data_IF_968205809094
#
_entry.id   IF_968205809094
#
_cell.length_a   1.000
_cell.length_b   1.000
_cell.length_c   1.000
_cell.angle_alpha   90.00
_cell.angle_beta   90.00
_cell.angle_gamma   90.00
#
_symmetry.space_group_name_H-M   'P 1'
#
loop_
_entity.id
_entity.type
_entity.pdbx_description
1 polymer ?
#
# COMPACT_ATOMS: atom_id res chain seq x y z
N UNK A 1 9.50 19.92 -30.85
CA UNK A 1 9.78 18.82 -30.13
C UNK A 1 8.50 18.22 -29.48
N UNK A 2 8.05 16.65 -30.16
CA UNK A 2 7.25 16.17 -29.58
C UNK A 2 7.31 16.02 -28.55
N UNK A 3 5.93 16.79 -28.03
CA UNK A 3 4.78 16.40 -26.50
C UNK A 3 4.74 14.63 -26.66
N UNK A 4 6.08 14.07 -26.00
CA UNK A 4 6.01 12.56 -24.85
C UNK A 4 5.01 13.02 -24.45
N UNK A 5 3.19 12.36 -24.66
CA UNK A 5 2.58 11.95 -23.22
C UNK A 5 3.50 10.51 -22.64
N UNK A 6 3.21 10.75 -21.15
CA UNK A 6 4.18 9.90 -20.62
C UNK A 6 3.12 8.48 -20.65
N UNK A 7 2.19 8.30 -21.42
CA UNK A 7 1.40 7.25 -21.62
C UNK A 7 2.25 6.04 -22.59
N UNK A 8 3.09 6.91 -23.07
CA UNK A 8 3.83 5.85 -24.12
C UNK A 8 5.24 4.91 -24.01
N UNK A 9 5.75 5.03 -22.16
CA UNK A 9 6.87 4.73 -22.03
C UNK A 9 6.95 3.86 -20.69
N UNK A 10 5.85 3.24 -20.29
CA UNK A 10 6.03 2.58 -18.67
C UNK A 10 5.70 0.91 -19.69
N UNK A 11 7.01 -0.12 -19.72
CA UNK A 11 6.64 -1.37 -20.20
C UNK A 11 5.79 -2.04 -19.02
N UNK A 12 4.74 -3.11 -19.14
CA UNK A 12 3.93 -3.94 -18.77
C UNK A 12 5.27 -4.63 -17.53
N UNK A 13 6.22 -4.86 -18.03
CA UNK A 13 7.40 -5.38 -16.51
C UNK A 13 7.79 -4.39 -15.72
N UNK A 14 7.59 -2.84 -15.75
CA UNK A 14 7.76 -2.14 -15.49
C UNK A 14 6.76 -1.80 -14.40
N UNK A 15 5.73 -1.66 -14.45
CA UNK A 15 4.23 -1.86 -14.08
C UNK A 15 4.48 -2.47 -13.21
N UNK A 16 4.30 -3.80 -13.49
CA UNK A 16 4.57 -5.35 -12.32
C UNK A 16 5.26 -4.82 -11.07
N UNK A 17 6.62 -4.27 -11.55
CA UNK A 17 7.63 -3.92 -10.40
C UNK A 17 7.28 -3.29 -8.99
N UNK A 18 6.05 -2.75 -9.80
CA UNK A 18 5.58 -1.54 -8.81
C UNK A 18 4.05 -2.02 -7.70
N UNK A 19 3.65 -3.31 -8.21
CA UNK A 19 2.46 -4.16 -8.02
C UNK A 19 2.64 -4.71 -6.83
N UNK A 20 1.66 -4.56 -5.40
CA UNK A 20 1.77 -5.30 -4.77
C UNK A 20 -0.06 -5.96 -5.12
N UNK A 21 0.11 -7.51 -5.66
CA UNK A 21 -0.48 -8.02 -6.34
C UNK A 21 -1.36 -8.52 -4.95
N UNK A 22 -2.56 -8.26 -5.12
CA UNK A 22 -3.42 -8.41 -3.86
C UNK A 22 -4.52 -9.43 -4.13
N UNK A 23 -4.75 -10.19 -2.91
CA UNK A 23 -5.74 -11.24 -2.51
C UNK A 23 -6.63 -11.22 -1.30
N UNK A 24 -7.49 -10.22 -1.19
CA UNK A 24 -8.00 -10.22 0.35
C UNK A 24 -9.71 -10.53 0.16
N UNK A 25 -9.81 -11.89 -0.05
CA UNK A 25 -10.68 -12.54 0.33
C UNK A 25 -10.91 -13.45 1.52
N UNK A 26 -11.80 -13.65 2.62
CA UNK A 26 -11.71 -14.40 3.47
C UNK A 26 -12.32 -15.53 3.28
N UNK A 27 -13.56 -15.75 2.55
CA UNK A 27 -13.95 -16.99 2.02
C UNK A 27 -13.84 -17.41 0.72
N UNK A 28 -12.48 -17.65 0.02
CA UNK A 28 -11.70 -18.35 -1.02
C UNK A 28 -12.48 -19.72 -1.63
N UNK A 29 -12.73 -19.51 -3.11
CA UNK A 29 -13.06 -21.00 -4.12
C UNK A 29 -11.59 -21.77 -3.74
N UNK A 30 -12.33 -23.01 -3.91
CA UNK A 30 -11.32 -23.66 -4.17
C UNK A 30 -10.27 -23.94 -4.74
N UNK A 31 -8.67 -24.19 -4.74
CA UNK A 31 -7.44 -23.52 -5.53
C UNK A 31 -7.37 -22.11 -6.07
N UNK A 32 -8.44 -21.52 -5.20
CA UNK A 32 -8.27 -20.27 -5.79
C UNK A 32 -6.84 -19.35 -4.87
N UNK A 33 -6.37 -19.71 -3.54
CA UNK A 33 -5.01 -19.03 -3.05
C UNK A 33 -4.01 -19.72 -3.97
N UNK A 34 -3.85 -20.92 -4.39
CA UNK A 34 -3.21 -21.59 -5.30
C UNK A 34 -2.54 -21.00 -6.62
N UNK A 35 -3.88 -21.16 -7.28
CA UNK A 35 -4.18 -20.44 -8.78
C UNK A 35 -3.24 -19.07 -8.39
N UNK A 36 -3.34 -18.11 -7.39
CA UNK A 36 -2.62 -16.76 -7.31
C UNK A 36 -1.65 -17.10 -6.75
N UNK A 37 -1.13 -17.92 -5.87
CA UNK A 37 0.50 -17.58 -5.85
C UNK A 37 1.61 -18.54 -6.87
N UNK A 38 1.00 -19.09 -7.56
CA UNK A 38 1.31 -19.81 -8.98
C UNK A 38 1.56 -18.84 -9.96
N UNK A 39 0.37 -17.90 -10.11
CA UNK A 39 0.75 -17.08 -10.79
C UNK A 39 1.88 -15.61 -10.21
N UNK A 40 1.60 -15.51 -9.04
CA UNK A 40 2.42 -14.16 -8.44
C UNK A 40 4.68 -14.99 -8.68
N UNK A 41 4.41 -16.49 -8.62
CA UNK A 41 5.78 -17.21 -9.02
C UNK A 41 6.02 -16.71 -9.94
N UNK A 42 5.10 -16.84 -11.30
CA UNK A 42 5.41 -17.02 -12.38
C UNK A 42 5.88 -15.50 -13.19
N UNK A 43 4.68 -14.34 -12.21
CA UNK A 43 5.20 -13.22 -12.39
C UNK A 43 5.96 -12.05 -12.18
N UNK A 44 6.53 -12.56 -10.98
CA UNK A 44 7.52 -12.12 -10.16
C UNK A 44 6.87 -10.33 -9.20
N UNK A 45 5.20 -9.89 -9.09
CA UNK A 45 5.45 -8.67 -8.74
C UNK A 45 5.99 -8.36 -7.99
N UNK A 46 6.39 -6.58 -7.53
CA UNK A 46 6.56 -6.79 -6.48
C UNK A 46 6.95 -7.27 -4.96
N UNK A 47 5.64 -7.50 -4.66
CA UNK A 47 5.29 -8.04 -3.68
C UNK A 47 3.53 -9.20 -4.18
N UNK A 48 3.05 -9.62 -2.59
CA UNK A 48 1.52 -9.78 -2.96
C UNK A 48 1.61 -9.44 -1.39
N UNK A 49 0.18 -9.16 -1.49
CA UNK A 49 -0.21 -8.61 -0.67
C UNK A 49 -2.12 -9.46 0.00
N UNK A 50 -1.90 -9.97 1.27
CA UNK A 50 -2.83 -11.52 1.28
C UNK A 50 -3.21 -11.19 3.10
N UNK A 51 -3.74 -12.29 3.52
CA UNK A 51 -4.26 -12.07 5.28
C UNK A 51 -2.99 -12.83 5.41
N UNK A 52 -3.04 -12.49 6.93
CA UNK A 52 -1.88 -13.36 7.41
C UNK A 52 -2.34 -15.04 7.61
N UNK A 53 -3.41 -15.28 7.51
CA UNK A 53 -3.55 -17.11 7.61
C UNK A 53 -3.73 -17.67 6.49
N UNK A 54 -3.18 -17.10 5.36
CA UNK A 54 -2.29 -17.42 4.01
C UNK A 54 -1.36 -17.36 3.84
N UNK A 55 -0.54 -16.88 4.80
CA UNK A 55 0.57 -16.59 4.71
C UNK A 55 1.78 -17.91 4.81
N UNK A 56 1.27 -19.17 5.26
CA UNK A 56 2.00 -20.35 5.65
C UNK A 56 2.18 -20.93 4.13
N UNK A 57 0.69 -20.89 3.81
CA UNK A 57 1.30 -21.36 2.03
C UNK A 57 1.23 -20.80 1.09
N UNK A 58 1.53 -19.42 1.24
CA UNK A 58 2.40 -18.24 0.12
C UNK A 58 4.08 -18.58 0.81
N UNK A 59 4.23 -19.00 2.04
CA UNK A 59 6.08 -19.35 2.14
C UNK A 59 6.28 -21.10 1.52
N UNK A 60 5.23 -21.87 1.23
CA UNK A 60 5.90 -22.87 0.77
C UNK A 60 5.56 -23.11 -0.42
N UNK A 61 4.78 -21.77 -1.36
CA UNK A 61 4.22 -22.01 -3.18
C UNK A 61 5.58 -21.06 -3.36
N UNK A 62 5.31 -19.85 -3.00
CA UNK A 62 6.85 -19.14 -3.54
C UNK A 62 8.50 -18.89 -2.74
N UNK A 63 8.91 -19.54 -1.85
CA UNK A 63 9.61 -19.25 -1.12
C UNK A 63 10.37 -18.25 -0.45
N UNK A 64 11.37 -17.56 -0.81
CA UNK A 64 11.96 -16.01 -1.30
C UNK A 64 11.64 -15.56 -2.33
N UNK A 65 11.17 -15.65 -3.48
CA UNK A 65 10.90 -15.58 -4.71
C UNK A 65 10.11 -13.97 -4.34
N UNK A 66 9.41 -14.07 -4.27
CA UNK A 66 8.00 -13.02 -4.17
C UNK A 66 8.03 -12.65 -2.73
N UNK A 67 8.29 -10.79 -2.05
CA UNK A 67 7.61 -10.50 -0.55
C UNK A 67 6.49 -11.14 -0.40
N UNK A 68 6.16 -11.15 1.09
CA UNK A 68 4.80 -10.94 1.31
C UNK A 68 4.27 -10.21 2.55
N UNK A 69 3.20 -9.05 1.94
CA UNK A 69 2.59 -8.16 2.81
C UNK A 69 1.55 -9.06 3.22
N UNK A 70 1.38 -8.55 4.64
CA UNK A 70 0.53 -9.13 5.36
C UNK A 70 -0.19 -8.11 5.85
N UNK A 71 -1.90 -8.13 5.37
CA UNK A 71 -2.92 -6.77 5.89
C UNK A 71 -3.56 -7.19 7.54
N UNK A 72 -3.21 -5.93 8.48
CA UNK A 72 -3.57 -6.18 9.82
C UNK A 72 -3.70 -5.14 10.52
N UNK A 73 -4.47 -4.93 11.75
CA UNK A 73 -4.85 -4.02 12.62
C UNK A 73 -6.32 -4.23 12.26
N UNK A 74 -7.05 -5.15 12.30
CA UNK A 74 -9.05 -5.14 12.25
C UNK A 74 -9.11 -4.57 11.01
N UNK A 75 -8.16 -5.03 9.38
CA UNK A 75 -8.47 -4.76 8.47
C UNK A 75 -10.24 -5.06 8.00
N UNK A 76 -10.94 -4.47 7.15
CA UNK A 76 -10.50 -3.28 6.70
C UNK A 76 -11.11 -2.32 7.30
N UNK A 77 -11.20 -2.45 8.59
CA UNK A 77 -11.89 -0.90 9.25
C UNK A 77 -11.17 -0.33 10.13
N UNK A 78 -10.18 -0.93 10.79
CA UNK A 78 -9.03 -0.72 11.76
C UNK A 78 -9.36 -1.24 12.88
N UNK A 79 -8.61 -1.09 13.68
CA UNK A 79 -9.04 -0.94 15.44
C UNK A 79 -8.39 0.05 15.90
N UNK A 80 -9.52 0.44 17.10
CA UNK A 80 -9.05 1.11 18.52
C UNK A 80 -8.02 0.55 19.52
N UNK A 81 -7.80 -0.94 19.33
CA UNK A 81 -7.22 -1.36 20.42
C UNK A 81 -5.17 -1.82 20.09
N UNK A 82 -5.07 -0.70 20.33
CA UNK A 82 -3.08 -0.60 20.64
C UNK A 82 -2.98 -2.06 20.68
N UNK A 83 -3.19 -2.75 21.81
CA UNK A 83 -2.39 -4.39 22.18
C UNK A 83 -2.40 -5.08 21.20
N UNK A 84 -4.50 -5.12 20.43
CA UNK A 84 -4.28 -6.32 19.12
C UNK A 84 -3.58 -5.54 18.11
N UNK A 85 -3.35 -4.55 17.60
CA UNK A 85 -2.42 -3.86 16.68
C UNK A 85 -1.40 -4.79 16.77
N UNK A 86 -0.82 -4.31 17.62
CA UNK A 86 0.78 -4.37 18.40
C UNK A 86 0.48 -6.23 18.00
N UNK A 87 -0.10 -7.00 18.49
CA UNK A 87 -0.58 -8.73 18.75
C UNK A 87 -0.52 -9.00 17.23
N UNK A 88 -1.08 -8.36 16.35
CA UNK A 88 -1.19 -8.50 15.04
C UNK A 88 0.08 -8.19 14.39
N UNK A 89 0.85 -7.60 14.34
CA UNK A 89 1.53 -7.18 13.74
C UNK A 89 2.69 -8.40 14.04
N UNK A 90 3.18 -8.57 15.42
CA UNK A 90 4.12 -9.57 15.57
C UNK A 90 3.90 -11.41 14.64
N UNK A 91 2.49 -11.16 15.21
CA UNK A 91 1.92 -12.49 14.64
C UNK A 91 2.46 -12.47 13.77
N UNK A 92 1.78 -11.83 12.02
CA UNK A 92 2.07 -11.74 10.69
C UNK A 92 3.57 -11.81 10.73
N UNK A 93 4.42 -11.10 11.51
CA UNK A 93 5.92 -11.28 11.13
C UNK A 93 6.54 -12.84 11.58
N UNK A 94 5.99 -13.30 12.99
CA UNK A 94 6.31 -14.75 13.29
C UNK A 94 5.89 -15.48 12.16
N UNK A 95 4.61 -15.67 11.26
CA UNK A 95 4.33 -16.75 10.33
C UNK A 95 5.37 -15.87 9.45
N UNK A 96 6.03 -15.34 8.98
CA UNK A 96 6.92 -14.38 8.25
C UNK A 96 6.45 -13.83 6.82
N UNK A 97 5.62 -12.54 7.38
CA UNK A 97 5.18 -11.50 6.63
C UNK A 97 6.84 -10.75 6.83
N UNK A 98 6.92 -10.36 5.20
CA UNK A 98 8.26 -9.54 4.98
C UNK A 98 7.99 -7.98 4.70
N UNK A 99 6.58 -7.55 4.53
CA UNK A 99 6.29 -5.88 4.85
C UNK A 99 4.85 -6.47 5.56
N UNK A 100 3.99 -4.95 5.94
CA UNK A 100 3.33 -5.41 7.00
C UNK A 100 2.26 -3.82 6.57
N UNK A 101 0.98 -4.30 5.99
CA UNK A 101 -0.17 -3.20 5.19
C UNK A 101 -1.33 -3.24 6.58
N UNK A 102 -1.23 -1.98 7.51
CA UNK A 102 -1.59 -2.07 8.94
C UNK A 102 -2.61 -1.06 8.51
N UNK A 103 -4.18 -0.65 8.56
CA UNK A 103 -4.97 -0.02 9.10
C UNK A 103 -4.95 1.17 10.31
N UNK A 104 -4.96 2.35 9.96
CA UNK A 104 -4.77 2.94 11.08
C UNK A 104 -6.24 3.65 10.92
N UNK A 105 -7.11 3.23 11.91
CA UNK A 105 -8.37 3.41 12.03
C UNK A 105 -8.83 5.25 11.86
N UNK A 106 -9.66 5.21 10.69
CA UNK A 106 -10.30 6.80 10.41
C UNK A 106 -11.23 6.88 11.08
N UNK A 107 -11.30 8.35 11.62
CA UNK A 107 -12.21 8.81 12.67
C UNK A 107 -13.14 10.52 12.57
N UNK A 108 -14.44 10.77 12.32
CA UNK A 108 -14.93 11.60 12.14
C UNK A 108 -14.57 12.81 12.96
N UNK A 109 -14.39 12.60 14.17
CA UNK A 109 -14.31 13.82 15.19
C UNK A 109 -13.18 15.19 14.31
N UNK A 110 -13.97 16.29 14.71
CA UNK A 110 -12.94 17.10 13.96
C UNK A 110 -11.14 17.50 14.40
N UNK A 111 -10.90 16.89 15.51
CA UNK A 111 -9.44 16.58 15.99
C UNK A 111 -8.90 15.40 15.70
N UNK A 112 -9.27 14.76 14.50
CA UNK A 112 -8.75 14.02 13.91
C UNK A 112 -7.59 14.50 12.84
N UNK A 113 -6.07 13.80 12.73
CA UNK A 113 -5.31 12.79 13.70
C UNK A 113 -5.23 13.71 14.96
N UNK A 114 -5.02 13.12 16.02
CA UNK A 114 -5.26 13.34 17.43
C UNK A 114 -3.88 12.80 18.14
N UNK A 115 -2.95 12.43 19.40
CA UNK A 115 -1.98 12.09 20.28
C UNK A 115 -2.61 10.54 19.66
N UNK A 116 -4.30 10.18 19.64
CA UNK A 116 -4.18 8.78 19.91
C UNK A 116 -3.75 8.01 18.57
N UNK A 117 -3.79 8.42 17.52
CA UNK A 117 -3.11 8.26 16.29
C UNK A 117 -2.10 8.45 16.63
N UNK A 118 -1.02 9.13 17.40
CA UNK A 118 0.33 9.11 17.30
C UNK A 118 0.61 8.04 17.65
N UNK A 119 0.33 7.88 18.85
CA UNK A 119 0.47 6.46 20.07
C UNK A 119 0.47 4.97 19.39
N UNK A 120 -0.98 5.14 18.40
CA UNK A 120 -1.04 3.80 17.88
C UNK A 120 0.26 4.28 16.13
N UNK A 121 0.32 4.55 15.58
CA UNK A 121 1.74 5.02 14.79
C UNK A 121 2.81 5.11 15.13
N UNK A 122 3.00 5.16 16.72
CA UNK A 122 4.37 5.29 17.14
C UNK A 122 4.78 3.03 17.50
N UNK A 123 3.64 2.69 18.45
CA UNK A 123 3.30 1.55 18.53
C UNK A 123 3.56 0.45 17.15
N UNK A 124 2.72 0.82 16.29
CA UNK A 124 2.75 0.08 14.74
C UNK A 124 4.24 -0.19 14.05
N UNK A 125 5.10 1.56 14.24
CA UNK A 125 6.40 1.12 13.72
C UNK A 125 7.21 0.02 14.64
N UNK A 126 7.43 0.54 15.82
CA UNK A 126 8.16 -0.21 17.10
C UNK A 126 7.85 -1.78 17.23
N UNK A 127 6.29 -1.88 16.75
CA UNK A 127 5.90 -3.83 16.38
C UNK A 127 6.44 -4.14 15.54
N UNK A 128 6.60 -3.29 14.00
CA UNK A 128 7.20 -3.98 12.75
C UNK A 128 8.76 -3.65 12.35
N UNK A 129 9.48 -3.05 13.93
CA UNK A 129 10.96 -3.02 13.20
C UNK A 129 11.73 -3.94 12.33
N UNK A 130 12.30 -3.75 11.86
CA UNK A 130 12.80 -4.28 10.87
C UNK A 130 12.70 -4.41 9.68
N UNK A 131 10.94 -4.54 9.08
CA UNK A 131 10.08 -4.76 8.27
C UNK A 131 9.52 -3.38 7.64
N UNK A 132 9.05 -3.47 5.62
CA UNK A 132 8.50 -2.53 5.70
C UNK A 132 6.62 -2.54 6.19
N UNK A 133 6.68 -1.12 6.56
CA UNK A 133 5.68 -0.41 7.64
C UNK A 133 4.84 0.24 6.27
N UNK A 134 3.68 -0.04 6.26
CA UNK A 134 2.44 0.78 5.14
C UNK A 134 1.77 0.94 5.52
N UNK A 135 1.14 2.03 6.18
CA UNK A 135 0.10 2.64 6.64
C UNK A 135 -0.93 3.39 5.86
N UNK A 136 -2.28 2.54 5.90
CA UNK A 136 -3.61 2.35 5.16
C UNK A 136 -4.46 3.61 6.36
N UNK A 137 -4.47 5.13 5.43
CA UNK A 137 -5.09 5.86 6.12
C UNK A 137 -6.41 6.14 6.40
N UNK A 138 -7.09 5.51 4.85
CA UNK A 138 -7.92 5.07 4.55
C UNK A 138 -8.98 6.78 3.40
N UNK A 139 -8.23 7.21 3.03
CA UNK A 139 -8.96 8.63 1.90
C UNK A 139 -10.11 8.72 1.84
N UNK A 140 -11.15 7.50 1.13
CA UNK A 140 -12.04 7.44 0.75
C UNK A 140 -13.00 8.28 1.95
N UNK A 141 -12.83 8.13 3.56
CA UNK A 141 -13.68 8.58 3.99
C UNK A 141 -12.88 9.91 5.32
N UNK A 142 -12.16 10.53 4.36
CA UNK A 142 -11.66 11.82 5.06
C UNK A 142 -11.46 12.77 4.42
N UNK A 143 -11.49 13.88 4.92
CA UNK A 143 -11.47 15.27 3.99
C UNK A 143 -10.24 15.41 3.68
N UNK A 144 -9.75 16.32 2.85
CA UNK A 144 -8.11 17.22 2.52
C UNK A 144 -7.11 17.30 3.43
N UNK A 145 -7.98 18.00 4.09
CA UNK A 145 -7.61 18.49 5.80
C UNK A 145 -7.01 17.36 6.75
N UNK A 146 -7.78 16.21 6.54
CA UNK A 146 -7.94 15.28 7.63
C UNK A 146 -6.62 14.58 6.71
N UNK A 147 -6.19 13.98 5.70
CA UNK A 147 -5.64 13.15 4.47
C UNK A 147 -4.10 13.57 4.73
N UNK A 148 -4.21 15.23 4.77
CA UNK A 148 -2.83 16.00 4.80
C UNK A 148 -2.28 15.59 6.37
N UNK A 149 -2.96 15.96 6.99
CA UNK A 149 -2.38 15.65 8.81
C UNK A 149 -2.09 14.30 9.04
N UNK A 150 -3.01 13.11 8.83
CA UNK A 150 -2.55 12.29 9.29
C UNK A 150 -1.18 11.38 8.04
N UNK A 151 -1.22 11.86 6.94
CA UNK A 151 0.34 11.43 5.89
C UNK A 151 1.68 12.42 6.60
N UNK A 152 1.58 13.58 7.24
CA UNK A 152 2.27 14.18 7.98
C UNK A 152 2.40 13.54 9.01
N UNK A 153 1.63 13.00 10.10
CA UNK A 153 2.11 12.53 11.30
C UNK A 153 2.26 11.02 11.19
N UNK A 154 2.11 10.23 10.39
CA UNK A 154 2.30 9.11 9.74
C UNK A 154 4.18 9.34 9.31
N UNK A 155 4.60 9.82 8.12
CA UNK A 155 5.62 10.35 7.78
C UNK A 155 6.72 10.84 8.99
N UNK A 156 6.27 11.48 9.90
CA UNK A 156 7.03 11.89 11.05
C UNK A 156 7.83 10.72 12.09
N UNK A 157 6.68 9.94 11.93
CA UNK A 157 6.74 8.62 13.05
C UNK A 157 7.65 7.33 12.12
N UNK A 158 8.44 7.45 10.71
CA UNK A 158 9.07 7.07 9.85
C UNK A 158 8.47 5.64 9.68
N UNK A 159 6.85 5.91 9.05
CA UNK A 159 6.73 4.79 7.80
C UNK A 159 7.35 4.77 7.05
N UNK A 160 6.99 3.40 6.22
CA UNK A 160 8.16 3.31 5.15
C UNK A 160 7.30 4.01 3.97
N UNK A 161 5.64 3.82 4.17
CA UNK A 161 4.79 3.78 2.91
C UNK A 161 3.30 4.52 3.29
N UNK A 162 3.11 5.27 3.17
CA UNK A 162 1.72 5.89 3.74
C UNK A 162 0.62 5.26 2.02
N UNK A 163 -0.53 4.23 2.87
CA UNK A 163 -1.05 3.82 1.47
C UNK A 163 -2.42 4.61 1.37
N UNK A 164 -3.43 4.71 0.58
CA UNK A 164 -4.12 5.61 0.53
C UNK A 164 -5.99 4.75 1.31
N UNK A 165 -5.61 3.72 0.10
CA UNK A 165 -7.07 3.07 1.67
C UNK A 165 -7.10 1.58 1.58
N UNK A 166 -7.87 0.52 1.90
CA UNK A 166 -8.00 -0.60 1.35
C UNK A 166 -8.67 -1.24 0.44
N UNK A 167 -9.79 -0.40 -0.30
CA UNK A 167 -9.93 -0.73 -1.35
C UNK A 167 -11.12 -1.44 -0.85
N UNK A 168 -12.17 -1.60 0.12
CA UNK A 168 -13.04 -2.19 1.07
C UNK A 168 -13.99 -0.92 0.96
N UNK A 169 -14.03 0.14 1.37
CA UNK A 169 -14.42 1.40 2.01
C UNK A 169 -14.68 2.42 1.22
N UNK A 170 -14.16 1.83 -0.07
CA UNK A 170 -14.07 2.98 -1.09
C UNK A 170 -12.92 2.97 -2.49
N UNK A 171 -12.51 3.76 -2.93
CA UNK A 171 -11.85 4.22 -4.44
C UNK A 171 -10.52 5.16 -3.93
N UNK A 172 -9.36 5.02 -3.66
CA UNK A 172 -8.50 6.34 -4.17
C UNK A 172 -9.43 7.19 -5.14
N UNK A 173 -9.04 8.34 -4.87
CA UNK A 173 -9.44 9.54 -6.08
C UNK A 173 -8.06 10.41 -6.41
N UNK A 174 -7.75 10.83 -7.84
CA UNK A 174 -6.59 11.25 -7.91
C UNK A 174 -6.12 12.64 -7.17
N UNK A 175 -7.21 13.13 -6.63
CA UNK A 175 -6.86 14.02 -5.46
C UNK A 175 -6.37 13.85 -4.12
N UNK A 176 -6.70 12.35 -3.80
CA UNK A 176 -5.56 11.71 -2.56
C UNK A 176 -4.31 11.56 -2.82
N UNK A 177 -3.99 10.76 -4.30
CA UNK A 177 -2.53 10.63 -4.92
C UNK A 177 -1.74 11.82 -5.14
N UNK A 178 -2.87 12.85 -5.80
CA UNK A 178 -1.88 14.30 -5.15
C UNK A 178 -1.64 15.10 -4.23
N UNK A 179 -2.21 14.79 -3.09
CA UNK A 179 -2.23 15.41 -1.89
C UNK A 179 -1.16 14.43 -1.16
N UNK A 180 -0.60 12.99 -1.20
CA UNK A 180 -0.08 12.23 -0.81
C UNK A 180 1.48 12.50 -0.95
N UNK A 181 1.61 12.78 -2.45
CA UNK A 181 2.91 12.54 -3.06
C UNK A 181 3.51 14.16 -2.58
N UNK A 182 2.20 15.23 -2.43
CA UNK A 182 2.81 16.34 -2.44
C UNK A 182 3.28 16.98 -0.74
N UNK A 183 2.78 15.98 0.01
CA UNK A 183 3.41 15.46 1.86
C UNK A 183 4.36 15.01 1.55
N UNK A 184 4.61 13.94 0.65
CA UNK A 184 5.59 13.16 1.18
C UNK A 184 7.30 14.53 -0.10
N UNK A 185 6.70 15.00 -1.03
CA UNK A 185 7.90 15.61 -1.66
C UNK A 185 8.32 16.99 -0.62
N UNK A 186 6.97 17.35 0.73
CA UNK A 186 7.42 18.68 1.62
C UNK A 186 8.21 17.53 2.58
N UNK A 187 8.08 16.63 2.88
CA UNK A 187 8.87 15.81 4.31
C UNK A 187 10.16 15.91 3.76
N UNK A 188 10.19 15.12 2.58
CA UNK A 188 12.19 15.07 1.92
C UNK A 188 13.00 16.14 2.21
N UNK A 189 12.26 16.85 1.33
CA UNK A 189 13.38 18.63 1.01
C UNK A 189 13.51 19.01 2.50
N UNK A 190 12.56 18.87 4.03
CA UNK A 190 12.54 19.07 5.34
C UNK A 190 13.78 18.72 5.76
N UNK A 191 13.18 17.20 5.96
CA UNK A 191 13.94 16.08 7.09
C UNK A 191 15.19 15.32 5.95
N UNK A 192 15.15 15.33 4.74
CA UNK A 192 16.06 14.88 4.12
C UNK A 192 15.87 13.11 3.78
N UNK A 193 14.42 12.85 3.72
CA UNK A 193 14.35 11.49 4.21
C UNK A 193 13.10 10.60 3.00
N UNK A 194 13.35 10.08 2.31
CA UNK A 194 12.84 9.39 0.81
C UNK A 194 11.87 8.32 1.58
N UNK A 195 10.89 8.37 1.95
CA UNK A 195 9.45 7.48 2.50
C UNK A 195 8.54 7.51 0.60
N UNK A 196 8.09 6.77 1.41
CA UNK A 196 7.13 6.36 -0.07
C UNK A 196 5.22 6.30 -0.12
N UNK A 197 5.16 5.93 -1.13
CA UNK A 197 3.30 5.99 -1.01
C UNK A 197 2.65 4.73 -1.52
N UNK A 198 1.80 4.30 -1.54
CA UNK A 198 1.32 2.86 -1.92
C UNK A 198 -0.35 3.87 -2.62
N UNK A 199 -0.50 3.45 -3.97
CA UNK A 199 -2.16 3.55 -4.17
C UNK A 199 -2.75 2.65 -3.98
N UNK A 200 -4.18 2.32 -3.68
CA UNK A 200 -5.12 1.56 -3.59
C UNK A 200 -6.05 2.05 -3.63
N UNK A 201 -6.76 0.54 -4.41
CA UNK A 201 -8.55 0.74 -4.27
C UNK A 201 -8.63 1.40 -5.61
N UNK A 202 -9.58 0.34 -6.75
CA UNK A 202 -10.16 0.84 -7.99
C UNK A 202 -9.17 0.86 -8.76
N UNK A 203 -7.52 0.55 -9.09
CA UNK A 203 -6.79 0.77 -9.86
C UNK A 203 -6.53 -0.50 -10.73
N UNK A 204 -7.88 -0.59 -11.74
CA UNK A 204 -7.87 -1.88 -12.13
C UNK A 204 -7.20 -1.64 -13.87
N UNK A 205 -6.68 -1.13 -14.45
CA UNK A 205 -6.39 -0.70 -15.47
C UNK A 205 -5.29 0.31 -15.48
N UNK A 206 -4.55 -0.05 -16.62
CA UNK A 206 -3.02 1.00 -17.13
C UNK A 206 -3.17 2.27 -17.32
N UNK A 207 -4.87 2.68 -17.93
CA UNK A 207 -4.96 3.97 -18.37
C UNK A 207 -5.43 4.78 -16.74
N UNK A 208 -6.12 4.01 -15.75
CA UNK A 208 -6.28 5.01 -14.50
C UNK A 208 -4.83 4.83 -13.74
N UNK A 209 -4.14 4.00 -13.93
CA UNK A 209 -3.09 4.13 -13.48
C UNK A 209 -2.01 4.99 -14.12
N UNK A 210 -2.18 5.20 -15.25
CA UNK A 210 -1.03 6.34 -15.70
C UNK A 210 -1.64 7.46 -15.36
N UNK A 211 -2.45 8.35 -15.04
CA UNK A 211 -3.49 9.31 -14.68
C UNK A 211 -2.80 9.35 -13.21
N UNK A 212 -2.80 8.62 -12.14
CA UNK A 212 -2.23 8.53 -11.23
C UNK A 212 -0.77 8.97 -11.04
N UNK A 213 -0.37 8.33 -11.31
CA UNK A 213 1.60 8.21 -11.96
C UNK A 213 1.26 10.04 -12.62
N UNK A 214 0.86 10.03 -13.26
CA UNK A 214 1.06 11.49 -14.19
C UNK A 214 0.92 12.42 -12.91
N UNK A 215 -0.02 12.48 -11.88
CA UNK A 215 -0.13 13.23 -11.37
C UNK A 215 0.90 12.98 -9.92
N UNK A 216 1.21 12.23 -9.57
CA UNK A 216 2.12 11.69 -8.82
C UNK A 216 3.67 12.30 -9.07
N UNK A 217 4.10 12.37 -10.38
CA UNK A 217 5.34 12.81 -10.83
C UNK A 217 5.33 14.49 -11.11
N UNK A 218 4.11 15.34 -10.75
CA UNK A 218 4.24 16.93 -11.05
C UNK A 218 4.70 16.96 -9.75
N UNK A 219 4.72 16.33 -8.67
CA UNK A 219 5.04 16.60 -7.12
C UNK A 219 6.62 16.32 -7.22
N UNK A 220 6.64 14.50 -7.51
CA UNK A 220 8.06 14.06 -7.62
C UNK A 220 8.38 13.41 -8.35
N UNK A 221 9.57 13.40 -9.28
CA UNK A 221 9.91 13.26 -10.79
C UNK A 221 10.83 11.89 -10.14
N UNK A 222 11.16 11.60 -9.21
CA UNK A 222 11.81 10.52 -9.12
C UNK A 222 11.15 9.45 -8.44
N UNK A 223 10.06 9.52 -7.89
CA UNK A 223 9.35 8.66 -7.59
C UNK A 223 8.86 7.09 -7.96
N UNK A 224 9.59 7.08 -9.61
CA UNK A 224 9.20 6.31 -10.14
C UNK A 224 9.64 4.59 -9.79
N UNK A 225 9.55 4.14 -8.42
CA UNK A 225 11.27 3.61 -8.13
C UNK A 225 10.05 2.43 -7.22
N UNK A 226 10.30 1.19 -6.99
CA UNK A 226 9.25 0.11 -6.15
C UNK A 226 9.78 0.50 -4.22
N UNK A 227 10.82 1.00 -4.39
CA UNK A 227 11.09 1.65 -3.06
C UNK A 227 10.63 2.91 -2.50
N UNK A 228 9.38 3.85 -3.26
CA UNK A 228 8.86 4.68 -3.31
C UNK A 228 7.54 4.83 -4.02
N UNK A 229 7.00 3.86 -4.90
CA UNK A 229 5.85 3.58 -5.18
C UNK A 229 5.09 2.65 -5.48
N UNK A 230 4.24 2.18 -4.58
CA UNK A 230 3.45 0.71 -4.78
C UNK A 230 2.23 1.24 -5.30
N UNK A 231 1.75 0.12 -5.88
CA UNK A 231 0.51 -0.10 -6.30
C UNK A 231 -0.12 -1.14 -6.00
N UNK A 232 -1.74 -0.86 -5.46
CA UNK A 232 -2.42 -2.19 -4.63
C UNK A 232 -3.38 -2.84 -5.58
N UNK A 233 -2.78 -3.74 -6.24
CA UNK A 233 -4.62 -3.98 -7.21
C UNK A 233 -4.28 -5.65 -6.93
N UNK A 234 -5.61 -6.41 -7.23
CA UNK A 234 -6.33 -7.24 -7.78
C UNK A 234 -6.35 -7.84 -9.51
N UNK A 235 -6.75 -6.73 -9.90
CA UNK A 235 -7.13 -7.06 -10.92
C UNK A 235 -6.11 -6.74 -12.44
N UNK A 236 -5.15 -5.51 -12.10
CA UNK A 236 -4.45 -4.46 -12.85
C UNK A 236 -3.43 -5.65 -13.41
N UNK A 237 -2.90 -6.45 -12.80
CA UNK A 237 -1.80 -7.72 -13.59
C UNK A 237 -2.87 -8.53 -14.45
N UNK A 238 -4.21 -8.82 -14.25
CA UNK A 238 -4.94 -9.40 -15.52
C UNK A 238 -4.79 -9.06 -16.45
N UNK A 239 -5.10 -7.45 -16.43
CA UNK A 239 -5.13 -6.92 -18.04
C UNK A 239 -3.99 -6.14 -18.47
N UNK A 240 -2.67 -6.23 -17.99
CA UNK A 240 -1.25 -6.10 -18.73
C UNK A 240 -0.89 -7.34 -18.99
N UNK A 241 -1.59 -8.64 -18.61
CA UNK A 241 -0.84 -10.18 -19.25
C UNK A 241 -1.95 -10.42 -20.21
N UNK A 242 -2.82 -9.80 -20.44
CA UNK A 242 -4.12 -10.66 -21.62
C UNK A 242 -3.81 -9.25 -23.08
N UNK A 243 -2.83 -8.27 -22.56
CA UNK A 243 -2.34 -7.64 -24.19
C UNK A 243 -1.60 -8.01 -24.80
N UNK A 244 -0.82 -9.05 -24.10
CA UNK A 244 0.24 -9.69 -25.05
C UNK A 244 -0.26 -11.20 -25.59
#
# INVERSE_FOLDING_TARGET
>A
MKNLTIGDFLENNEIIRLIDYTLLKRKKKDDELRKFLLKAKKIHPKAICIFPEDIPSAKEILGSSVPIAAVVGGFPKGSSNCEEIVKEIRSAIELGADEIDIVLEPREEDDYPNELELEKLVAMRKASEGKILKVIIETPLLTERKIRAVTRMSLAVGVDFVKTCTGKRGECKEIDADILSYELMRHELTFKECLGMKISGGIGDKMKLMRFIELIRKNDSEIMNEKRLRVGSSSLIENLITIE
#
